data_IF_303539129902
#
_entry.id   IF_303539129902
#
_cell.length_a   1.000
_cell.length_b   1.000
_cell.length_c   1.000
_cell.angle_alpha   90.00
_cell.angle_beta   90.00
_cell.angle_gamma   90.00
#
_symmetry.space_group_name_H-M   'P 1'
#
loop_
_entity.id
_entity.type
_entity.pdbx_description
1 polymer ?
#
# COMPACT_ATOMS: atom_id res chain seq x y z
N UNK A 1 28.48 -1.76 -9.34
CA UNK A 1 27.58 -0.22 -9.57
C UNK A 1 27.12 -0.42 -8.20
N UNK A 2 26.73 0.73 -7.26
CA UNK A 2 26.00 0.48 -6.02
C UNK A 2 24.84 1.76 -6.28
N UNK A 3 23.67 0.63 -6.70
CA UNK A 3 22.91 1.37 -6.90
C UNK A 3 21.33 1.34 -5.71
N UNK A 4 21.08 2.73 -5.37
CA UNK A 4 19.99 2.84 -3.96
C UNK A 4 18.38 1.94 -4.91
N UNK A 5 18.37 1.17 -4.85
CA UNK A 5 17.04 0.24 -5.43
C UNK A 5 15.58 0.98 -5.34
N UNK A 6 15.64 1.78 -4.24
CA UNK A 6 14.37 2.46 -3.69
C UNK A 6 14.48 3.96 -5.14
N UNK A 7 15.35 3.96 -5.67
CA UNK A 7 15.88 5.53 -6.45
C UNK A 7 15.52 4.76 -7.69
N UNK A 8 15.40 3.26 -8.12
CA UNK A 8 15.24 3.11 -9.62
C UNK A 8 14.44 2.26 -9.77
N UNK A 9 14.12 2.22 -11.30
CA UNK A 9 12.81 1.57 -11.83
C UNK A 9 13.63 -0.08 -12.10
N UNK A 10 12.77 -0.82 -11.73
CA UNK A 10 13.06 -1.90 -11.71
C UNK A 10 11.96 -2.78 -12.71
N UNK A 11 10.84 -2.09 -12.30
CA UNK A 11 9.80 -3.03 -13.03
C UNK A 11 8.95 -2.01 -14.25
N UNK A 12 8.40 -2.20 -14.68
CA UNK A 12 7.28 -1.16 -16.03
C UNK A 12 5.81 -0.80 -15.50
N UNK A 13 5.16 -0.85 -16.56
CA UNK A 13 3.93 -0.16 -16.35
C UNK A 13 3.01 -1.38 -15.89
N UNK A 14 1.89 -1.17 -15.71
CA UNK A 14 0.68 -2.29 -15.25
C UNK A 14 0.85 -3.55 -15.08
N UNK A 15 2.03 -3.81 -14.08
CA UNK A 15 2.03 -4.22 -13.01
C UNK A 15 1.01 -5.05 -12.46
N UNK A 16 0.47 -6.18 -12.24
CA UNK A 16 -0.30 -7.11 -11.22
C UNK A 16 -1.70 -6.67 -12.18
N UNK A 17 -2.13 -6.47 -13.25
CA UNK A 17 -3.00 -5.89 -14.47
C UNK A 17 -4.44 -7.37 -14.07
N UNK A 18 -5.44 -7.00 -13.46
CA UNK A 18 -6.19 -8.23 -13.28
C UNK A 18 -5.78 -8.84 -11.91
N UNK A 19 -5.05 -9.19 -11.37
CA UNK A 19 -4.38 -9.79 -10.15
C UNK A 19 -5.28 -10.36 -9.43
N UNK A 20 -5.79 -11.62 -9.12
CA UNK A 20 -6.70 -12.57 -8.16
C UNK A 20 -6.27 -12.88 -7.07
N UNK A 21 -4.99 -12.64 -6.62
CA UNK A 21 -4.08 -13.79 -5.64
C UNK A 21 -2.68 -13.40 -5.60
N UNK A 22 -2.19 -14.11 -4.74
CA UNK A 22 -0.52 -14.44 -4.44
C UNK A 22 0.05 -13.15 -4.25
N UNK A 23 1.59 -12.83 -4.23
CA UNK A 23 2.13 -12.28 -3.39
C UNK A 23 3.36 -11.38 -4.19
N UNK A 24 3.55 -10.23 -4.10
CA UNK A 24 4.37 -9.72 -5.22
C UNK A 24 5.47 -8.56 -4.72
N UNK A 25 6.49 -8.82 -5.07
CA UNK A 25 7.62 -8.03 -3.71
C UNK A 25 8.20 -7.28 -4.96
N UNK A 26 8.65 -6.17 -4.88
CA UNK A 26 9.65 -4.81 -5.85
C UNK A 26 10.53 -4.34 -4.95
N UNK A 27 12.05 -5.19 -4.92
CA UNK A 27 12.56 -4.16 -4.16
C UNK A 27 13.25 -3.25 -5.31
N UNK A 28 12.61 -1.91 -5.48
CA UNK A 28 12.55 -1.02 -6.15
C UNK A 28 11.41 -0.10 -6.76
N UNK A 29 11.50 0.63 -7.61
CA UNK A 29 10.52 1.12 -8.58
C UNK A 29 9.93 0.74 -9.51
N UNK A 30 8.04 0.87 -9.37
CA UNK A 30 7.41 0.42 -10.72
C UNK A 30 6.59 1.97 -11.27
N UNK A 31 6.62 1.37 -12.73
CA UNK A 31 6.51 2.20 -13.39
C UNK A 31 4.45 2.82 -13.45
N UNK A 32 3.97 3.29 -14.50
CA UNK A 32 2.51 3.57 -14.01
C UNK A 32 1.38 2.79 -14.38
N UNK A 33 0.39 2.81 -13.53
CA UNK A 33 -0.62 1.55 -13.00
C UNK A 33 -0.12 0.67 -12.35
N UNK A 34 1.13 0.90 -11.88
CA UNK A 34 1.07 -0.52 -10.86
C UNK A 34 0.04 -0.76 -9.74
N UNK A 35 -0.09 -2.11 -10.25
CA UNK A 35 -1.80 -2.97 -9.23
C UNK A 35 -2.99 -2.18 -9.63
N UNK A 36 -3.64 -1.66 -11.19
CA UNK A 36 -4.43 -1.51 -11.53
C UNK A 36 -5.39 -2.66 -11.81
N UNK A 37 -6.41 -2.78 -11.55
CA UNK A 37 -7.48 -3.64 -11.21
C UNK A 37 -7.50 -4.73 -10.34
N UNK A 38 -5.98 -4.79 -9.38
CA UNK A 38 -5.91 -5.67 -8.35
C UNK A 38 -7.02 -6.14 -7.81
N UNK A 39 -7.30 -7.31 -7.84
CA UNK A 39 -8.51 -7.95 -7.14
C UNK A 39 -8.36 -9.06 -6.05
N UNK A 40 -7.03 -9.31 -5.36
CA UNK A 40 -6.48 -9.93 -4.66
C UNK A 40 -5.11 -10.58 -4.33
N UNK A 41 -3.99 -9.88 -4.98
CA UNK A 41 -3.00 -9.93 -4.85
C UNK A 41 -2.76 -8.94 -3.50
N UNK A 42 -1.60 -9.44 -2.80
CA UNK A 42 -0.71 -8.42 -1.55
C UNK A 42 0.89 -8.26 -2.19
N UNK A 43 0.88 -7.11 -2.47
CA UNK A 43 2.14 -6.38 -2.99
C UNK A 43 2.75 -5.31 -2.22
N UNK A 44 4.22 -5.11 -2.14
CA UNK A 44 5.07 -4.46 -1.51
C UNK A 44 5.89 -3.96 -2.62
N UNK A 45 6.18 -2.85 -2.85
CA UNK A 45 6.58 -1.46 -3.72
C UNK A 45 7.61 -0.19 -3.38
N UNK A 46 8.73 -0.19 -3.48
CA UNK A 46 9.58 1.09 -3.02
C UNK A 46 9.28 2.61 -3.31
N UNK A 47 8.54 2.21 -5.13
CA UNK A 47 8.14 3.57 -5.53
C UNK A 47 6.93 2.73 -6.45
N UNK A 48 6.19 4.17 -6.99
CA UNK A 48 5.27 4.00 -8.65
C UNK A 48 5.34 5.25 -9.20
N UNK A 49 4.68 5.23 -10.35
CA UNK A 49 4.30 5.94 -11.34
C UNK A 49 3.08 6.66 -10.65
N UNK A 50 2.34 7.21 -12.14
CA UNK A 50 1.19 7.41 -12.17
C UNK A 50 0.11 6.67 -11.74
N UNK A 51 -1.26 6.85 -11.44
CA UNK A 51 -2.53 5.63 -10.92
C UNK A 51 -2.38 4.43 -10.30
N UNK A 52 -1.09 4.49 -9.52
CA UNK A 52 -0.99 3.18 -8.28
C UNK A 52 -2.64 2.69 -8.01
N UNK A 53 -2.98 1.76 -8.17
CA UNK A 53 -4.15 0.99 -7.70
C UNK A 53 -5.03 1.49 -8.20
N UNK A 54 -5.16 1.99 -9.65
CA UNK A 54 -6.48 2.32 -10.77
C UNK A 54 -7.40 1.27 -10.49
N UNK A 55 -8.62 1.38 -10.00
CA UNK A 55 -9.52 0.62 -10.49
C UNK A 55 -9.25 -0.97 -9.51
N UNK A 56 -8.71 -0.84 -8.59
CA UNK A 56 -8.41 -1.97 -7.57
C UNK A 56 -9.50 -2.58 -6.63
N UNK A 57 -10.14 -3.76 -6.91
CA UNK A 57 -11.37 -4.31 -6.13
C UNK A 57 -10.87 -4.85 -5.13
N UNK A 58 -10.00 -5.32 -4.56
CA UNK A 58 -9.58 -6.25 -3.86
C UNK A 58 -7.73 -6.42 -3.59
N UNK A 59 -7.78 -7.17 -2.69
CA UNK A 59 -5.90 -7.09 -2.15
C UNK A 59 -5.46 -6.23 -1.39
N UNK A 60 -3.77 -6.31 -0.98
CA UNK A 60 -3.51 -5.62 -0.18
C UNK A 60 -2.37 -4.72 -0.93
N UNK A 61 -2.06 -3.52 -0.89
CA UNK A 61 -0.61 -2.62 -1.97
C UNK A 61 -0.04 -2.41 -0.68
N UNK A 62 0.96 -2.60 -0.38
CA UNK A 62 2.34 -1.54 0.43
C UNK A 62 2.77 -0.89 -0.56
N UNK A 63 3.12 0.71 -0.50
CA UNK A 63 3.57 1.68 -0.92
C UNK A 63 5.31 2.03 -0.14
N UNK A 64 6.66 1.69 -0.06
CA UNK A 64 7.31 2.54 0.79
C UNK A 64 8.06 3.59 0.40
N UNK A 65 7.85 4.38 -1.23
CA UNK A 65 8.40 5.48 -1.15
C UNK A 65 7.32 5.91 -1.86
N UNK A 66 8.17 7.20 -2.64
CA UNK A 66 7.45 8.05 -3.63
C UNK A 66 6.10 7.63 -4.75
N UNK A 67 5.39 7.91 -4.53
CA UNK A 67 4.30 7.99 -5.89
C UNK A 67 4.27 8.83 -6.52
N UNK A 68 3.25 8.73 -7.49
CA UNK A 68 2.73 9.86 -8.49
C UNK A 68 0.92 10.44 -8.50
N UNK A 69 0.70 11.26 -9.09
CA UNK A 69 -0.59 11.63 -9.03
C UNK A 69 -1.38 10.41 -9.31
N UNK A 70 -3.12 11.30 -8.92
CA UNK A 70 -4.30 10.30 -9.17
C UNK A 70 -3.94 8.52 -8.65
N UNK A 71 -3.78 8.51 -7.23
CA UNK A 71 -3.62 7.28 -6.75
C UNK A 71 -4.80 6.74 -6.26
N UNK A 72 -5.40 5.57 -6.44
CA UNK A 72 -6.55 4.94 -5.69
C UNK A 72 -7.81 5.58 -6.68
N UNK A 73 -7.83 6.01 -8.01
CA UNK A 73 -8.55 6.15 -9.17
C UNK A 73 -9.73 5.15 -9.56
N UNK A 74 -11.19 5.09 -9.04
CA UNK A 74 -11.42 4.06 -9.21
C UNK A 74 -11.11 3.10 -8.28
N UNK A 75 -10.64 3.00 -7.12
CA UNK A 75 -10.40 2.51 -6.50
C UNK A 75 -11.68 1.90 -5.68
N UNK A 76 -12.63 0.56 -5.83
CA UNK A 76 -13.99 0.05 -5.01
C UNK A 76 -13.79 -0.93 -3.84
N UNK A 77 -12.50 -1.41 -3.94
CA UNK A 77 -12.16 -2.46 -3.03
C UNK A 77 -10.56 -2.66 -2.67
N UNK A 78 -10.30 -3.48 -1.32
CA UNK A 78 -8.88 -3.56 -1.05
C UNK A 78 -8.21 -2.64 -0.31
N UNK A 79 -7.01 -2.41 0.29
CA UNK A 79 -6.80 -1.74 1.27
C UNK A 79 -5.17 -1.35 0.62
N UNK A 80 -4.94 -0.21 0.92
CA UNK A 80 -3.67 0.44 0.50
C UNK A 80 -2.62 1.35 1.44
N UNK A 81 -1.79 0.85 1.85
CA UNK A 81 -0.59 1.41 2.61
C UNK A 81 0.28 2.32 2.19
N UNK A 82 0.26 3.32 2.96
CA UNK A 82 1.87 4.41 2.15
C UNK A 82 2.26 4.82 3.19
N UNK A 83 3.84 5.06 3.30
CA UNK A 83 4.44 4.80 3.94
C UNK A 83 5.17 6.41 3.93
N UNK A 84 5.21 7.11 2.89
CA UNK A 84 5.56 8.70 2.74
C UNK A 84 3.77 9.24 2.77
N UNK A 85 3.98 10.40 3.12
CA UNK A 85 2.43 11.44 3.05
C UNK A 85 2.18 11.22 1.43
N UNK A 86 0.97 11.04 1.00
CA UNK A 86 0.80 11.48 -0.58
C UNK A 86 0.43 12.68 -0.52
N UNK A 87 0.47 13.53 0.17
CA UNK A 87 -0.02 15.01 -0.34
C UNK A 87 -1.84 15.11 -1.07
N UNK A 88 -1.48 15.99 -2.49
CA UNK A 88 -2.79 16.23 -3.20
C UNK A 88 -2.46 15.04 -4.44
N UNK A 89 -1.63 13.79 -4.37
CA UNK A 89 -1.33 12.90 -5.16
C UNK A 89 -2.66 11.70 -5.25
N UNK A 90 -3.69 11.46 -3.80
CA UNK A 90 -4.62 11.34 -4.04
C UNK A 90 -5.31 11.17 -4.62
N UNK A 91 -6.66 10.63 -5.20
CA UNK A 91 -7.77 10.49 -5.66
C UNK A 91 -8.91 10.51 -4.62
N UNK A 92 -9.32 12.10 -4.20
CA UNK A 92 -10.08 11.71 -2.83
C UNK A 92 -11.32 11.75 -3.25
N UNK A 93 -11.82 11.15 -4.29
CA UNK A 93 -13.30 11.21 -4.88
C UNK A 93 -13.58 10.00 -4.67
N UNK A 94 -12.12 8.85 -4.63
CA UNK A 94 -12.94 7.27 -4.20
C UNK A 94 -12.05 6.90 -3.11
N UNK A 95 -10.82 7.50 -2.90
CA UNK A 95 -10.38 7.14 -1.18
C UNK A 95 -9.97 8.18 -0.47
N UNK A 96 -10.22 7.06 0.85
CA UNK A 96 -10.17 8.42 1.83
C UNK A 96 -8.99 7.28 2.97
N UNK A 97 -7.93 8.64 4.07
CA UNK A 97 -7.42 7.80 4.86
C UNK A 97 -8.32 7.80 6.13
N UNK A 98 -7.71 6.23 6.45
CA UNK A 98 -8.35 5.70 8.06
C UNK A 98 -7.25 5.53 8.65
N UNK A 99 -7.49 5.70 10.00
CA UNK A 99 -5.95 5.31 11.11
C UNK A 99 -6.17 3.30 10.76
N UNK A 100 -4.87 3.10 11.26
CA UNK A 100 -4.79 1.80 11.97
C UNK A 100 -5.12 0.87 12.48
N UNK A 101 -5.82 0.23 12.71
CA UNK A 101 -6.17 -0.27 13.94
C UNK A 101 -4.97 -1.60 14.28
N UNK A 102 -5.27 -2.09 14.93
CA UNK A 102 -4.32 -2.91 15.93
C UNK A 102 -4.01 -4.12 14.98
N UNK A 103 -4.81 -4.66 14.19
CA UNK A 103 -5.16 -5.74 13.38
C UNK A 103 -4.69 -5.55 11.99
N UNK A 104 -4.38 -4.11 11.44
CA UNK A 104 -4.12 -3.44 10.11
C UNK A 104 -2.33 -3.32 10.85
N UNK A 105 -1.92 -2.57 11.61
CA UNK A 105 -0.70 -2.92 12.21
C UNK A 105 0.06 -4.25 12.23
N UNK A 106 -0.39 -5.44 12.54
CA UNK A 106 -0.02 -6.69 12.69
C UNK A 106 -0.51 -6.84 11.51
N UNK A 107 -0.40 -7.28 10.14
CA UNK A 107 -1.02 -6.94 8.73
C UNK A 107 0.24 -6.80 8.20
N UNK A 108 0.40 -5.12 8.48
CA UNK A 108 1.22 -4.56 7.71
C UNK A 108 2.74 -4.80 8.06
N UNK A 109 2.77 -5.60 9.45
CA UNK A 109 4.44 -5.86 10.11
C UNK A 109 4.46 -7.38 9.03
N UNK A 110 3.32 -7.77 9.36
CA UNK A 110 4.10 -9.16 9.01
C UNK A 110 4.36 -9.23 7.71
N UNK A 111 3.44 -8.56 6.59
CA UNK A 111 4.14 -8.47 5.03
C UNK A 111 4.82 -7.51 4.38
N UNK A 112 5.94 -6.90 5.71
CA UNK A 112 6.85 -6.14 5.55
C UNK A 112 7.89 -6.92 6.44
N UNK A 113 7.68 -8.32 6.93
CA UNK A 113 8.46 -8.98 7.82
C UNK A 113 8.82 -9.88 6.40
N UNK A 114 7.99 -10.81 5.70
CA UNK A 114 7.82 -11.54 4.15
C UNK A 114 8.59 -10.66 3.86
N UNK A 115 8.83 -9.12 3.04
CA UNK A 115 9.30 -8.72 2.49
C UNK A 115 10.53 -8.40 2.65
N UNK A 116 10.86 -8.08 3.38
CA UNK A 116 12.38 -8.02 4.46
C UNK A 116 13.12 -9.58 3.63
N UNK A 117 12.63 -10.32 4.36
CA UNK A 117 13.27 -11.97 4.29
C UNK A 117 13.35 -12.25 3.04
N UNK A 118 12.60 -11.59 1.92
CA UNK A 118 12.77 -12.14 0.13
C UNK A 118 13.39 -11.41 -0.64
N UNK A 119 13.46 -9.73 -0.08
CA UNK A 119 14.38 -8.61 -0.62
C UNK A 119 15.39 -8.51 -0.12
N UNK A 120 15.77 -8.39 1.38
CA UNK A 120 16.84 -7.82 2.05
C UNK A 120 16.63 -6.61 2.13
N UNK A 121 15.37 -6.38 1.78
CA UNK A 121 15.62 -4.13 1.82
C UNK A 121 15.81 -3.64 3.16
N UNK A 122 16.60 -2.60 2.79
CA UNK A 122 17.50 -1.76 3.90
C UNK A 122 16.37 -0.94 4.61
N UNK A 123 15.35 -0.51 3.56
CA UNK A 123 14.39 0.78 4.08
C UNK A 123 13.56 -0.29 5.14
N UNK A 124 13.24 -1.58 4.67
CA UNK A 124 12.22 -2.37 5.40
C UNK A 124 13.07 -2.98 6.94
N UNK A 125 14.02 -2.99 6.35
CA UNK A 125 15.26 -3.38 8.16
C UNK A 125 15.08 -2.30 8.69
N UNK A 126 15.26 -1.03 8.34
CA UNK A 126 14.87 0.31 9.41
C UNK A 126 13.15 0.01 9.91
N UNK A 127 12.52 -0.02 8.93
CA UNK A 127 11.41 0.34 9.72
C UNK A 127 10.86 -0.95 10.33
N UNK A 128 11.28 -2.13 9.94
CA UNK A 128 11.24 -2.91 11.19
C UNK A 128 11.86 -2.80 12.48
N UNK A 129 12.95 -2.11 12.46
CA UNK A 129 13.86 -2.29 13.29
C UNK A 129 13.40 -1.27 14.61
N UNK A 130 12.69 -0.06 14.26
CA UNK A 130 12.30 0.69 15.00
C UNK A 130 10.54 0.65 14.98
N UNK A 131 9.73 -0.58 14.88
CA UNK A 131 8.27 -0.40 14.12
C UNK A 131 7.39 0.28 15.20
N UNK A 132 7.55 0.79 16.26
CA UNK A 132 6.79 1.22 16.69
C UNK A 132 6.76 2.78 17.04
N UNK A 133 8.18 3.20 16.51
CA UNK A 133 7.88 4.42 15.83
C UNK A 133 7.35 4.93 13.99
N UNK A 134 8.11 3.99 13.63
CA UNK A 134 7.89 3.59 11.96
C UNK A 134 6.56 3.71 11.43
N UNK A 135 5.73 2.73 12.35
CA UNK A 135 4.40 2.75 12.07
C UNK A 135 3.77 3.98 11.84
N UNK A 136 3.76 4.95 12.96
CA UNK A 136 3.08 6.12 13.10
C UNK A 136 3.16 7.05 11.43
N UNK A 137 4.37 6.60 10.49
CA UNK A 137 4.01 7.28 9.42
C UNK A 137 3.32 6.68 8.16
N UNK A 138 2.86 5.27 8.95
CA UNK A 138 1.80 4.68 7.83
C UNK A 138 0.13 5.33 7.37
N UNK A 139 0.15 5.46 6.63
CA UNK A 139 -1.52 5.71 6.85
C UNK A 139 -2.18 4.57 5.64
N UNK A 140 -2.98 4.55 6.26
CA UNK A 140 -4.41 3.58 5.14
C UNK A 140 -4.85 4.02 4.68
N UNK A 141 -5.46 3.68 3.49
CA UNK A 141 -5.73 4.08 2.37
C UNK A 141 -7.39 3.14 2.40
N UNK A 142 -8.22 3.29 2.64
CA UNK A 142 -9.64 2.54 1.67
C UNK A 142 -10.35 3.13 0.84
N UNK A 143 -11.41 2.59 -0.05
CA UNK A 143 -12.32 3.32 -0.83
C UNK A 143 -13.27 3.73 -0.02
N UNK A 144 -13.93 5.04 -0.31
CA UNK A 144 -14.49 5.83 0.80
C UNK A 144 -15.86 5.26 0.66
N UNK A 145 -16.71 4.30 0.20
CA UNK A 145 -17.46 3.73 -0.13
C UNK A 145 -17.67 2.66 1.31
N UNK A 146 -16.21 2.29 1.92
CA UNK A 146 -16.13 1.67 2.70
C UNK A 146 -15.98 1.95 4.27
N UNK A 147 -15.19 3.48 4.32
CA UNK A 147 -15.17 4.00 5.71
C UNK A 147 -16.15 3.89 6.52
N UNK A 148 -17.78 4.52 6.09
CA UNK A 148 -19.05 4.66 6.53
C UNK A 148 -18.91 3.38 7.32
N UNK A 149 -18.59 2.46 6.76
CA UNK A 149 -18.94 0.69 7.52
C UNK A 149 -18.10 0.31 8.74
N UNK A 150 -16.75 0.37 8.09
CA UNK A 150 -15.60 0.55 9.67
C UNK A 150 -16.05 0.97 10.76
N UNK A 151 -16.71 2.56 10.41
CA UNK A 151 -17.04 3.40 11.49
C UNK A 151 -18.36 2.94 12.23
N UNK A 152 -19.01 2.15 11.55
CA UNK A 152 -20.30 1.41 12.38
C UNK A 152 -19.44 0.36 13.12
N UNK A 153 -18.87 -0.51 12.28
CA UNK A 153 -18.33 -1.69 13.34
C UNK A 153 -17.80 -1.29 14.10
N UNK A 154 -16.64 -0.05 14.47
CA UNK A 154 -15.81 0.14 15.53
C UNK A 154 -16.96 0.33 16.25
N UNK A 155 -18.02 0.83 16.38
CA UNK A 155 -18.50 1.40 17.40
C UNK A 155 -19.61 0.60 18.16
N UNK A 156 -19.88 -0.10 17.01
CA UNK A 156 -20.95 -1.72 17.47
C UNK A 156 -19.39 -2.32 18.83
N UNK A 157 -18.71 -2.47 18.60
CA UNK A 157 -17.31 -3.70 18.79
C UNK A 157 -17.01 -2.81 20.57
N UNK A 158 -17.40 -1.44 20.72
CA UNK A 158 -17.21 -0.54 22.19
C UNK A 158 -18.29 -0.92 22.43
N UNK A 159 -19.51 -0.97 22.69
CA UNK A 159 -20.67 -1.07 23.16
C UNK A 159 -21.23 -2.52 23.32
N UNK A 160 -20.47 -3.65 23.45
CA UNK A 160 -19.99 -4.95 24.02
C UNK A 160 -19.56 -5.22 25.01
#
# INVERSE_FOLDING_TARGET
ARYEPSENAIIGNCALYGATGGTFYVHGQAGDRFAVRNSGCTAVVEGTGLHACEYMTNGTVVILGGTSNNIGAGMTGGELFLYEEPGSKINKEYIGAVKLSSQDEQKLKAILEDYHKETQSTKTGYILSDWENAKQQFKKYIPVSMIDEETKTEKASVET
#
